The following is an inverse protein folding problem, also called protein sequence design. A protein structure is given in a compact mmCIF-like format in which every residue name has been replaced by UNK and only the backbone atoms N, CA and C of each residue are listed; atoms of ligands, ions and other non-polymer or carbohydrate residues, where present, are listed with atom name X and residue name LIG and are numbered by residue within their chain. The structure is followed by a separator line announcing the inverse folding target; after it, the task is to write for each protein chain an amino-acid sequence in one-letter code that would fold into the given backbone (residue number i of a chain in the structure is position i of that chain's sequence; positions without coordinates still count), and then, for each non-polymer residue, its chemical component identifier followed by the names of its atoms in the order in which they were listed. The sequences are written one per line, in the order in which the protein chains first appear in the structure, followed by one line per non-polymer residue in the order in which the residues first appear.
data_IF_119307141442
#
_entry.id   IF_119307141442
#
_cell.length_a   1.000
_cell.length_b   1.000
_cell.length_c   1.000
_cell.angle_alpha   90.00
_cell.angle_beta   90.00
_cell.angle_gamma   90.00
#
_symmetry.space_group_name_H-M   'P 1'
#
loop_
_entity.id
_entity.type
_entity.pdbx_description
1 polymer ?
#
# COMPACT_ATOMS: atom_id res chain seq x y z
N UNK A 1 13.66 40.34 -23.54
CA UNK A 1 13.56 39.96 -23.52
C UNK A 1 13.03 38.96 -22.71
N UNK A 2 11.73 39.26 -22.05
CA UNK A 2 10.78 38.23 -21.52
C UNK A 2 10.31 37.03 -22.34
N UNK A 3 10.84 36.24 -21.90
CA UNK A 3 10.62 34.74 -22.52
C UNK A 3 9.26 34.35 -21.90
N UNK A 4 8.20 34.49 -22.32
CA UNK A 4 7.01 34.63 -22.42
C UNK A 4 6.65 33.18 -22.35
N UNK A 5 7.10 32.10 -21.49
CA UNK A 5 6.63 30.54 -21.38
C UNK A 5 4.94 30.29 -20.83
N UNK A 6 4.48 29.86 -21.96
CA UNK A 6 3.14 29.70 -21.68
C UNK A 6 3.14 28.45 -20.67
N UNK A 7 2.21 28.36 -19.23
CA UNK A 7 2.15 27.75 -18.38
C UNK A 7 1.50 26.49 -18.36
N UNK A 8 3.34 25.88 -19.28
CA UNK A 8 2.49 24.29 -18.62
C UNK A 8 1.61 23.82 -17.83
N UNK A 9 1.22 22.57 -18.54
CA UNK A 9 0.76 21.54 -17.33
C UNK A 9 1.24 20.93 -16.46
N UNK A 10 0.71 20.85 -15.15
CA UNK A 10 1.98 20.61 -14.05
C UNK A 10 2.51 18.95 -14.28
N UNK A 11 1.90 18.31 -15.26
CA UNK A 11 1.94 17.28 -15.37
C UNK A 11 3.39 17.15 -16.30
N UNK A 12 3.48 18.14 -17.22
CA UNK A 12 4.71 18.58 -18.14
C UNK A 12 6.19 18.80 -17.20
N UNK A 13 5.83 19.29 -15.93
CA UNK A 13 6.72 19.81 -14.91
C UNK A 13 7.01 18.76 -13.63
N UNK A 14 6.16 18.15 -13.35
CA UNK A 14 6.58 17.24 -11.85
C UNK A 14 6.18 15.56 -12.78
N UNK A 15 7.50 14.94 -12.47
CA UNK A 15 7.30 13.40 -12.61
C UNK A 15 6.08 12.83 -11.90
N UNK A 16 5.56 11.96 -12.26
CA UNK A 16 4.63 11.12 -11.27
C UNK A 16 5.03 9.88 -11.05
N UNK A 17 5.01 9.73 -9.27
CA UNK A 17 5.74 8.19 -9.19
C UNK A 17 4.52 7.07 -9.57
N UNK A 18 5.42 5.83 -9.85
CA UNK A 18 4.73 4.89 -9.96
C UNK A 18 3.42 4.22 -8.84
N UNK A 19 3.60 4.48 -7.82
CA UNK A 19 2.91 4.15 -6.18
C UNK A 19 1.70 5.51 -6.64
N UNK A 20 1.85 6.66 -6.71
CA UNK A 20 0.91 7.75 -6.97
C UNK A 20 -0.34 6.95 -8.37
N UNK A 21 -0.11 6.30 -8.95
CA UNK A 21 -0.61 5.74 -9.92
C UNK A 21 -1.57 4.60 -9.85
N UNK A 22 -1.42 3.95 -8.63
CA UNK A 22 -2.04 2.82 -8.05
C UNK A 22 -3.93 3.29 -7.92
N UNK A 23 -3.84 3.87 -7.77
CA UNK A 23 -5.31 4.38 -7.76
C UNK A 23 -6.11 5.10 -8.86
N UNK A 24 -7.36 5.00 -9.33
CA UNK A 24 -7.93 5.63 -10.31
C UNK A 24 -8.15 7.13 -9.96
N UNK A 25 -7.82 8.10 -11.41
CA UNK A 25 -8.22 9.33 -11.43
C UNK A 25 -9.64 9.38 -10.97
N UNK A 26 -9.82 10.84 -10.39
CA UNK A 26 -11.47 10.95 -10.28
C UNK A 26 -12.00 11.22 -11.64
N UNK A 27 -13.17 11.43 -11.85
CA UNK A 27 -14.25 11.89 -12.86
C UNK A 27 -14.04 13.51 -13.06
N UNK A 28 -14.28 13.92 -14.41
CA UNK A 28 -14.44 15.02 -14.47
C UNK A 28 -15.41 16.05 -13.71
N UNK A 29 -16.00 15.50 -13.38
CA UNK A 29 -17.00 16.84 -12.70
C UNK A 29 -16.66 16.36 -10.63
N UNK A 30 -15.81 15.08 -10.29
CA UNK A 30 -15.38 14.96 -8.93
C UNK A 30 -14.25 16.38 -9.54
N UNK A 31 -13.50 16.40 -10.35
CA UNK A 31 -12.32 17.24 -10.10
C UNK A 31 -12.28 18.59 -10.22
N UNK A 32 -13.82 19.18 -10.87
CA UNK A 32 -14.11 20.09 -10.91
C UNK A 32 -14.87 20.79 -9.87
N UNK A 33 -15.39 20.36 -8.62
CA UNK A 33 -16.18 20.05 -7.47
C UNK A 33 -14.73 20.43 -6.89
N UNK A 34 -13.81 19.74 -6.80
CA UNK A 34 -12.67 19.43 -5.89
C UNK A 34 -11.73 20.74 -6.05
N UNK A 35 -12.08 21.21 -7.62
CA UNK A 35 -11.68 22.32 -8.12
C UNK A 35 -11.59 23.56 -7.55
N UNK A 36 -13.21 23.37 -7.24
CA UNK A 36 -14.17 24.63 -6.48
C UNK A 36 -13.89 24.92 -5.33
N UNK A 37 -13.78 23.39 -4.50
CA UNK A 37 -13.58 23.66 -2.89
C UNK A 37 -12.08 24.20 -2.63
N UNK A 38 -11.17 23.77 -3.67
CA UNK A 38 -9.50 24.42 -3.27
C UNK A 38 -9.36 25.77 -3.34
N UNK A 39 -10.76 25.97 -4.92
CA UNK A 39 -10.66 27.67 -5.01
C UNK A 39 -11.02 28.57 -3.41
N UNK A 40 -11.85 27.83 -2.80
CA UNK A 40 -12.69 28.77 -2.01
C UNK A 40 -12.12 28.26 0.04
N UNK A 41 -11.18 27.34 -0.56
CA UNK A 41 -10.75 27.02 0.81
C UNK A 41 -9.32 26.60 1.11
N UNK A 42 -8.53 26.67 -0.36
CA UNK A 42 -7.18 26.09 -0.04
C UNK A 42 -6.89 25.08 -0.11
N UNK A 43 -5.94 24.39 -0.14
CA UNK A 43 -5.33 22.79 -0.05
C UNK A 43 -5.73 22.67 1.16
N UNK A 44 -6.35 21.62 1.46
CA UNK A 44 -6.60 21.13 2.77
C UNK A 44 -5.70 19.70 3.37
N UNK A 45 -5.10 19.52 2.62
CA UNK A 45 -3.65 18.55 2.50
C UNK A 45 -2.67 18.70 1.62
N UNK A 46 -1.55 18.50 2.19
CA UNK A 46 -0.24 18.43 1.44
C UNK A 46 0.06 17.89 0.00
N UNK A 47 0.71 18.25 -0.83
CA UNK A 47 0.91 17.97 -2.14
C UNK A 47 2.23 17.03 -1.25
N UNK A 48 2.17 15.90 -1.47
CA UNK A 48 3.64 14.76 -0.90
C UNK A 48 4.18 14.58 -2.52
N UNK A 49 5.73 14.75 -1.86
CA UNK A 49 6.60 14.53 -2.87
C UNK A 49 7.62 13.29 -2.33
N UNK A 50 7.98 12.54 -3.19
CA UNK A 50 9.00 11.29 -3.10
C UNK A 50 10.48 11.45 -3.86
N UNK A 51 11.65 11.77 -3.57
CA UNK A 51 12.76 11.71 -4.86
C UNK A 51 12.46 13.04 -6.11
N UNK A 52 11.90 13.91 -6.06
CA UNK A 52 11.51 14.84 -6.78
C UNK A 52 10.03 14.51 -7.58
N UNK A 53 9.45 13.28 -6.90
CA UNK A 53 8.88 12.88 -8.06
C UNK A 53 7.39 13.17 -7.22
N UNK A 54 6.37 13.21 -7.70
CA UNK A 54 4.66 13.68 -7.20
C UNK A 54 4.20 11.91 -6.95
N UNK A 55 4.13 11.94 -4.74
CA UNK A 55 3.48 10.82 -4.38
C UNK A 55 1.94 10.60 -4.34
N UNK A 56 1.31 11.87 -3.27
CA UNK A 56 0.06 12.44 -3.41
C UNK A 56 -0.28 13.75 -3.81
N UNK A 57 -1.14 13.78 -4.18
CA UNK A 57 -2.26 15.04 -4.56
C UNK A 57 -2.27 15.41 -6.23
N UNK A 58 -2.09 14.06 -6.80
CA UNK A 58 -2.23 14.03 -8.29
C UNK A 58 -3.89 14.86 -8.64
N UNK A 59 -5.13 13.89 -7.92
CA UNK A 59 -6.31 14.79 -8.43
C UNK A 59 -6.53 16.01 -7.81
N UNK A 60 -5.74 16.59 -6.69
CA UNK A 60 -5.71 18.34 -6.53
C UNK A 60 -5.20 19.14 -7.21
N UNK A 61 -3.91 18.50 -8.60
CA UNK A 61 -3.09 19.28 -9.25
C UNK A 61 -3.80 19.04 -10.47
N UNK A 62 -4.51 18.42 -10.45
CA UNK A 62 -5.59 18.24 -12.01
C UNK A 62 -7.29 19.52 -11.53
N UNK A 63 -7.50 19.11 -10.18
CA UNK A 63 -8.61 19.73 -10.20
C UNK A 63 -8.01 21.37 -10.02
N UNK A 64 -7.37 21.79 -9.74
CA UNK A 64 -6.76 23.36 -9.66
C UNK A 64 -6.48 23.92 -11.30
N UNK A 65 -5.93 22.91 -12.10
CA UNK A 65 -5.69 23.00 -13.27
C UNK A 65 -7.05 23.52 -14.48
N UNK A 66 -8.12 22.08 -13.90
CA UNK A 66 -9.46 22.05 -14.54
C UNK A 66 -9.90 23.54 -14.07
N UNK A 67 -9.93 24.47 -13.32
CA UNK A 67 -10.65 25.78 -12.68
C UNK A 67 -9.23 26.86 -13.07
N UNK A 68 -8.50 26.67 -13.88
CA UNK A 68 -7.69 27.53 -14.63
C UNK A 68 -6.56 27.85 -13.81
N UNK A 69 -6.40 27.58 -12.49
CA UNK A 69 -5.20 27.17 -11.80
C UNK A 69 -3.94 27.82 -12.39
N UNK A 70 -2.83 28.09 -12.71
CA UNK A 70 -1.69 28.35 -13.48
C UNK A 70 -0.71 27.14 -12.83
N UNK A 71 -0.16 26.12 -13.19
CA UNK A 71 1.01 25.68 -12.19
C UNK A 71 2.79 26.09 -12.81
N UNK A 72 3.53 26.77 -12.10
CA UNK A 72 4.79 26.98 -12.01
C UNK A 72 5.87 26.43 -11.06
N UNK A 73 6.83 26.21 -11.21
CA UNK A 73 8.32 25.89 -11.00
C UNK A 73 9.19 26.86 -11.01
N UNK A 74 9.42 27.34 -9.00
CA UNK A 74 10.77 28.05 -9.17
C UNK A 74 11.48 27.62 -8.10
N UNK A 75 12.92 28.18 -8.07
CA UNK A 75 13.60 27.74 -7.29
C UNK A 75 14.27 28.95 -6.23
N UNK A 76 14.36 28.85 -5.05
CA UNK A 76 14.72 29.85 -3.96
C UNK A 76 15.92 29.83 -4.22
N UNK A 77 16.25 31.46 -4.46
CA UNK A 77 17.75 31.57 -4.36
C UNK A 77 18.80 31.28 -3.85
N UNK A 78 18.67 31.73 -2.63
CA UNK A 78 19.44 31.13 -1.60
C UNK A 78 19.77 30.32 -1.12
N UNK A 79 18.74 29.44 -0.95
CA UNK A 79 18.88 27.79 -0.82
C UNK A 79 18.84 27.12 -2.08
N UNK A 80 18.54 27.77 -3.63
CA UNK A 80 18.42 26.19 -4.41
C UNK A 80 17.14 25.23 -4.33
N UNK A 81 16.82 25.67 -3.60
CA UNK A 81 15.13 24.60 -3.10
C UNK A 81 14.37 24.58 -4.12
N UNK A 82 13.81 23.98 -4.90
CA UNK A 82 13.07 23.78 -5.69
C UNK A 82 11.34 23.84 -5.16
N UNK A 83 10.68 25.06 -5.36
CA UNK A 83 9.58 24.73 -5.07
C UNK A 83 8.11 24.82 -6.19
N UNK A 84 7.10 24.67 -5.98
CA UNK A 84 5.75 24.77 -6.97
C UNK A 84 5.28 25.81 -6.04
N UNK A 85 4.31 26.46 -7.46
CA UNK A 85 3.48 27.74 -7.15
C UNK A 85 2.41 27.88 -8.50
N UNK A 86 1.41 27.87 -7.75
CA UNK A 86 0.23 28.30 -8.38
C UNK A 86 -0.16 29.62 -8.60
N UNK A 87 -0.46 29.79 -9.81
CA UNK A 87 -0.57 31.10 -10.34
C UNK A 87 -2.14 31.14 -10.71
N UNK A 88 -3.30 32.36 -9.72
CA UNK A 88 -4.49 31.81 -10.13
C UNK A 88 -4.71 33.60 -10.84
N UNK A 89 -5.58 33.59 -11.63
CA UNK A 89 -5.41 34.96 -12.43
C UNK A 89 -6.94 36.00 -11.69
N UNK A 90 -7.48 35.78 -10.08
CA UNK A 90 -7.82 36.11 -9.47
C UNK A 90 -7.32 36.34 -7.72
N UNK A 91 -6.60 36.59 -7.80
CA UNK A 91 -5.55 36.61 -6.44
C UNK A 91 -5.79 37.06 -5.44
N UNK A 92 -5.56 35.27 -4.90
CA UNK A 92 -6.63 35.38 -3.59
C UNK A 92 -5.04 35.11 -2.63
N UNK A 93 -4.55 35.55 -1.84
CA UNK A 93 -3.70 34.82 -1.13
C UNK A 93 -3.64 33.69 -0.34
N UNK A 94 -4.98 33.20 -0.31
CA UNK A 94 -5.00 31.79 0.19
C UNK A 94 -4.17 30.71 -0.80
N UNK A 95 -3.96 30.98 -2.18
CA UNK A 95 -3.31 29.39 -2.79
C UNK A 95 -1.72 29.52 -2.30
N UNK A 96 -1.11 31.02 -1.92
CA UNK A 96 -0.06 31.32 -1.50
C UNK A 96 0.05 30.42 -0.51
N UNK A 97 -0.59 30.56 0.29
CA UNK A 97 -0.85 29.52 1.81
C UNK A 97 -0.56 28.04 1.81
N UNK A 98 -1.60 28.33 0.63
CA UNK A 98 -1.45 26.04 0.15
C UNK A 98 -0.11 25.86 -0.45
N UNK A 99 0.77 26.39 -0.99
CA UNK A 99 2.57 26.07 -1.29
C UNK A 99 3.16 25.63 -0.33
N UNK A 100 3.00 26.43 1.51
CA UNK A 100 3.79 26.00 2.47
C UNK A 100 3.84 24.54 2.75
N UNK A 101 3.02 23.63 1.86
CA UNK A 101 2.76 22.50 2.44
C UNK A 101 3.12 21.31 1.23
N UNK A 102 4.22 21.47 0.89
CA UNK A 102 5.11 20.29 0.29
C UNK A 102 5.62 19.81 0.97
N UNK A 103 5.45 18.42 1.19
CA UNK A 103 5.94 17.43 2.29
C UNK A 103 7.06 16.63 1.18
N UNK A 104 8.28 16.10 2.01
CA UNK A 104 9.04 14.92 1.01
C UNK A 104 8.80 14.07 1.83
N UNK A 105 8.82 13.07 1.77
CA UNK A 105 8.51 12.09 2.19
C UNK A 105 9.67 10.73 1.67
N UNK A 106 10.51 10.30 2.58
CA UNK A 106 11.86 9.32 2.96
C UNK A 106 11.59 7.95 3.00
N UNK A 107 10.13 7.70 3.22
CA UNK A 107 9.87 6.28 3.48
C UNK A 107 9.14 5.60 2.75
N UNK A 108 8.46 4.32 2.79
CA UNK A 108 8.08 3.23 1.95
C UNK A 108 6.91 4.15 0.13
N UNK A 109 7.00 4.93 -0.29
CA UNK A 109 6.25 4.68 -1.34
C UNK A 109 5.16 4.62 -1.32
N UNK A 110 5.11 3.20 -1.71
CA UNK A 110 3.81 2.31 -1.65
C UNK A 110 3.04 2.20 -0.72
N UNK A 111 3.96 1.76 0.55
CA UNK A 111 2.71 1.89 1.58
C UNK A 111 2.14 3.08 2.24
N UNK A 112 2.90 3.79 1.96
CA UNK A 112 2.32 5.36 2.00
C UNK A 112 1.14 5.92 1.15
N UNK A 113 1.05 5.54 0.16
CA UNK A 113 -0.11 6.19 -1.00
C UNK A 113 -1.48 5.24 -0.31
N UNK A 114 -0.92 3.92 -0.24
CA UNK A 114 -1.79 2.60 0.05
C UNK A 114 -2.80 3.09 1.38
N UNK A 115 -1.68 3.26 2.85
CA UNK A 115 -2.32 3.64 3.94
C UNK A 115 -3.11 5.22 3.57
N UNK A 116 -3.03 5.98 2.77
CA UNK A 116 -2.96 7.28 2.49
C UNK A 116 -4.59 7.43 1.40
N UNK A 117 -4.70 6.09 0.95
CA UNK A 117 -6.32 6.16 0.15
C UNK A 117 -6.90 5.30 0.21
N UNK A 118 -6.39 4.01 1.10
CA UNK A 118 -7.72 2.81 1.24
C UNK A 118 -8.34 3.04 2.41
N UNK A 119 -8.38 3.93 3.11
CA UNK A 119 -9.16 4.35 4.12
C UNK A 119 -10.28 5.34 3.88
N UNK A 120 -10.06 6.27 2.37
CA UNK A 120 -10.97 7.31 1.92
C UNK A 120 -11.47 6.66 0.97
N UNK A 121 -10.97 5.94 0.18
CA UNK A 121 -12.09 5.33 -0.59
C UNK A 121 -12.51 3.98 -0.80
N UNK A 122 -13.45 3.88 -1.10
CA UNK A 122 -14.74 2.70 -0.51
C UNK A 122 -14.44 2.02 -2.46
N UNK A 123 -13.33 1.20 -2.51
CA UNK A 123 -13.34 0.35 -3.57
C UNK A 123 -13.61 -0.60 -3.55
N UNK A 124 -14.47 -1.02 -4.80
CA UNK A 124 -14.93 -2.25 -5.22
C UNK A 124 -14.03 -3.39 -5.17
N UNK A 125 -14.48 -4.34 -5.17
CA UNK A 125 -13.90 -5.68 -5.66
C UNK A 125 -12.99 -5.93 -6.77
N UNK A 126 -13.44 -5.17 -7.90
CA UNK A 126 -12.83 -4.94 -9.03
C UNK A 126 -11.36 -4.22 -8.93
N UNK A 127 -11.98 -3.14 -8.42
CA UNK A 127 -10.73 -1.87 -8.00
C UNK A 127 -9.83 -2.26 -6.73
N UNK A 128 -9.90 -3.16 -6.01
CA UNK A 128 -9.11 -3.81 -5.18
C UNK A 128 -8.39 -5.03 -5.64
N UNK A 129 -8.71 -6.12 -6.26
CA UNK A 129 -7.97 -6.61 -7.37
C UNK A 129 -6.61 -5.86 -7.94
N UNK A 130 -7.49 -4.94 -9.21
CA UNK A 130 -6.62 -4.20 -10.27
C UNK A 130 -5.37 -3.42 -8.92
N UNK A 131 -5.70 -2.94 -7.79
CA UNK A 131 -4.71 -2.67 -6.97
C UNK A 131 -3.95 -3.35 -6.56
N UNK A 132 -4.25 -4.85 -6.40
CA UNK A 132 -3.37 -5.46 -5.84
C UNK A 132 -2.20 -6.43 -6.86
N UNK A 133 -3.00 -6.03 -7.97
CA UNK A 133 -2.25 -6.85 -9.32
C UNK A 133 -1.23 -5.68 -9.98
N UNK A 134 -1.29 -4.48 -9.59
CA UNK A 134 -0.60 -3.28 -9.60
C UNK A 134 0.56 -3.29 -8.77
N UNK A 135 -0.01 -3.67 -7.27
CA UNK A 135 1.19 -3.84 -7.02
C UNK A 135 1.93 -4.88 -7.01
N UNK A 136 1.78 -5.84 -6.89
CA UNK A 136 2.27 -7.15 -7.43
C UNK A 136 3.40 -7.20 -8.45
N UNK A 137 3.32 -6.30 -9.63
CA UNK A 137 3.69 -5.90 -11.10
C UNK A 137 4.81 -4.44 -10.32
N UNK A 138 4.62 -3.72 -9.35
CA UNK A 138 5.58 -2.60 -8.86
C UNK A 138 6.79 -3.32 -8.21
N UNK A 139 6.11 -4.14 -7.34
CA UNK A 139 6.87 -4.71 -6.15
C UNK A 139 6.75 -6.63 -6.40
N UNK A 140 7.44 -7.00 -7.37
CA UNK A 140 7.51 -8.56 -7.47
C UNK A 140 7.96 -9.16 -5.96
N UNK A 141 9.20 -8.67 -5.49
CA UNK A 141 9.60 -9.27 -4.25
C UNK A 141 9.19 -9.04 -2.83
N UNK A 142 7.81 -8.33 -3.28
CA UNK A 142 7.29 -8.52 -1.65
C UNK A 142 6.25 -9.65 -1.40
N UNK A 143 6.29 -10.49 -0.39
CA UNK A 143 5.53 -11.70 -0.22
C UNK A 143 4.00 -11.46 0.06
N UNK A 144 3.20 -12.05 -0.56
CA UNK A 144 1.55 -12.12 -0.29
C UNK A 144 1.46 -11.61 0.52
N UNK A 145 1.83 -11.89 2.02
CA UNK A 145 1.23 -11.50 3.46
C UNK A 145 1.58 -10.34 3.66
N UNK A 146 2.99 -9.66 3.02
CA UNK A 146 3.19 -8.11 3.01
C UNK A 146 2.16 -7.36 2.42
N UNK A 147 1.58 -7.36 1.09
CA UNK A 147 0.72 -6.88 0.31
C UNK A 147 -0.75 -7.31 0.82
N UNK A 148 -0.75 -8.10 1.77
CA UNK A 148 -2.25 -8.27 2.11
C UNK A 148 -2.49 -7.76 3.17
N UNK A 149 -1.64 -7.40 4.10
CA UNK A 149 -1.67 -6.42 5.26
C UNK A 149 -1.56 -4.97 4.74
N UNK A 150 -1.16 -4.63 4.12
CA UNK A 150 -1.03 -2.88 3.10
C UNK A 150 -3.14 -3.08 2.24
N UNK A 151 -3.08 -3.93 2.19
CA UNK A 151 -4.19 -3.25 1.32
C UNK A 151 -5.40 -4.17 1.89
N UNK A 152 -5.41 -4.26 3.03
CA UNK A 152 -6.56 -4.90 4.16
C UNK A 152 -7.33 -6.19 3.02
N UNK A 153 -6.27 -7.28 2.39
CA UNK A 153 -7.01 -8.44 1.54
C UNK A 153 -6.43 -9.91 2.78
N UNK A 154 -6.81 -10.63 1.79
CA UNK A 154 -6.35 -12.01 2.48
C UNK A 154 -5.03 -12.37 1.78
N UNK A 155 -4.33 -12.59 2.33
CA UNK A 155 -3.24 -13.43 2.03
C UNK A 155 -3.22 -14.64 0.65
N UNK A 156 -4.52 -15.50 0.63
CA UNK A 156 -5.08 -16.25 0.09
C UNK A 156 -5.10 -15.37 -1.49
N UNK A 157 -6.01 -14.44 -1.47
CA UNK A 157 -6.65 -13.81 -2.55
C UNK A 157 -5.38 -13.39 -3.34
N UNK A 158 -4.60 -12.55 -2.40
CA UNK A 158 -3.33 -12.03 -3.22
C UNK A 158 -2.60 -13.13 -3.75
N UNK A 159 -2.33 -14.20 -2.89
CA UNK A 159 -1.49 -15.00 -3.69
C UNK A 159 -2.30 -15.89 -5.21
N UNK A 160 -3.67 -15.49 -5.23
CA UNK A 160 -4.39 -15.81 -6.52
C UNK A 160 -4.05 -15.30 -7.30
N UNK A 161 -4.41 -13.89 -7.31
CA UNK A 161 -3.73 -12.82 -8.46
C UNK A 161 -2.59 -13.22 -8.76
N UNK A 162 -1.45 -12.86 -8.06
CA UNK A 162 -0.06 -13.29 -8.29
C UNK A 162 0.36 -14.37 -9.78
N UNK A 163 -0.56 -15.72 -9.37
CA UNK A 163 -0.43 -16.72 -9.86
C UNK A 163 -0.76 -16.36 -11.24
N UNK A 164 -2.03 -16.00 -11.53
CA UNK A 164 -2.77 -15.62 -12.78
C UNK A 164 -2.20 -14.83 -13.41
N UNK A 165 -1.32 -13.30 -12.50
CA UNK A 165 -0.40 -12.25 -13.67
C UNK A 165 0.54 -13.12 -13.69
N UNK A 166 1.35 -14.10 -12.95
CA UNK A 166 2.77 -15.32 -13.35
C UNK A 166 2.63 -15.48 -14.59
N UNK A 167 1.00 -16.20 -14.95
CA UNK A 167 0.80 -17.25 -16.04
C UNK A 167 0.33 -16.42 -17.13
N UNK A 168 -0.15 -15.06 -16.81
CA UNK A 168 -0.05 -14.39 -18.14
C UNK A 168 1.21 -13.74 -18.19
N UNK A 169 2.56 -13.44 -17.86
CA UNK A 169 3.85 -12.94 -18.00
C UNK A 169 3.63 -11.58 -17.82
N UNK A 170 2.68 -10.92 -17.27
CA UNK A 170 2.61 -9.77 -16.70
C UNK A 170 3.52 -9.13 -15.07
N UNK A 171 4.16 -9.90 -14.94
CA UNK A 171 5.16 -10.16 -13.37
C UNK A 171 6.17 -11.24 -13.54
N UNK A 172 7.04 -11.05 -13.32
CA UNK A 172 8.20 -11.79 -13.51
C UNK A 172 8.01 -13.08 -12.16
N UNK A 173 8.25 -14.02 -11.84
CA UNK A 173 8.83 -15.11 -11.20
C UNK A 173 9.91 -14.46 -10.80
N UNK A 174 9.75 -14.50 -8.97
CA UNK A 174 11.12 -13.92 -8.74
C UNK A 174 11.39 -15.51 -7.28
N UNK A 175 12.45 -16.34 -6.99
CA UNK A 175 13.45 -16.51 -6.30
C UNK A 175 12.96 -16.57 -4.77
N UNK A 176 13.04 -15.23 -4.63
CA UNK A 176 12.84 -14.98 -3.20
C UNK A 176 12.00 -13.78 -3.27
N UNK A 177 10.81 -13.59 -1.71
CA UNK A 177 10.29 -12.63 -0.91
C UNK A 177 10.42 -12.20 0.00
N UNK A 178 10.41 -10.95 0.21
CA UNK A 178 10.40 -9.98 1.32
C UNK A 178 9.71 -9.99 2.11
N UNK A 179 9.51 -10.75 3.63
CA UNK A 179 8.31 -11.09 4.46
C UNK A 179 7.94 -9.78 5.26
N UNK A 180 6.98 -9.69 6.18
CA UNK A 180 6.14 -9.06 7.00
C UNK A 180 7.13 -7.83 7.53
N UNK A 181 8.51 -8.88 8.04
CA UNK A 181 9.61 -8.67 9.15
C UNK A 181 11.04 -8.13 8.43
N UNK A 182 10.90 -7.77 6.93
CA UNK A 182 12.39 -7.83 5.92
C UNK A 182 12.90 -8.88 5.89
N UNK A 183 12.47 -10.44 6.11
CA UNK A 183 13.50 -11.08 5.88
C UNK A 183 13.18 -11.86 4.53
N UNK A 184 14.19 -12.75 3.47
CA UNK A 184 13.80 -12.89 2.61
C UNK A 184 13.29 -14.35 2.73
N UNK A 185 12.65 -14.27 1.82
CA UNK A 185 11.81 -16.30 2.29
C UNK A 185 11.95 -16.65 0.77
N UNK A 186 12.42 -18.13 0.11
CA UNK A 186 12.19 -18.65 -0.87
C UNK A 186 10.76 -18.89 -1.23
N UNK A 187 10.48 -17.97 -2.25
CA UNK A 187 8.99 -18.11 -3.09
C UNK A 187 8.46 -19.19 -3.86
N UNK A 188 9.17 -20.23 -3.20
CA UNK A 188 8.18 -21.58 -3.56
C UNK A 188 8.43 -22.21 -2.06
N UNK A 189 7.71 -23.01 -1.53
CA UNK A 189 7.84 -24.08 -0.94
C UNK A 189 8.32 -25.15 -1.24
N UNK A 190 9.73 -25.61 -0.18
CA UNK A 190 9.96 -27.18 -0.56
C UNK A 190 9.19 -27.66 -0.69
N UNK A 191 8.95 -29.29 -1.63
CA UNK A 191 8.01 -29.97 -1.84
C UNK A 191 8.50 -31.04 -0.85
N UNK A 192 8.01 -31.31 0.37
CA UNK A 192 8.16 -32.20 1.54
C UNK A 192 8.46 -33.37 0.46
N UNK A 193 9.63 -33.89 0.50
CA UNK A 193 9.99 -35.20 -0.01
C UNK A 193 9.08 -36.20 0.94
N UNK A 194 8.23 -36.83 0.25
CA UNK A 194 8.03 -38.02 0.86
C UNK A 194 8.79 -38.72 1.68
N UNK A 195 8.60 -38.78 2.95
CA UNK A 195 9.15 -39.82 3.52
C UNK A 195 9.22 -41.34 2.95
N UNK A 196 10.62 -41.47 2.64
CA UNK A 196 10.90 -42.86 1.91
C UNK A 196 10.55 -44.20 3.40
N UNK A 197 9.51 -44.78 2.91
CA UNK A 197 9.30 -45.84 4.14
C UNK A 197 10.35 -46.83 3.81
N UNK A 198 11.03 -47.09 4.94
CA UNK A 198 12.42 -48.06 5.44
C UNK A 198 11.75 -49.34 5.52
N UNK A 199 12.09 -50.38 4.67
CA UNK A 199 11.31 -51.79 4.80
C UNK A 199 11.81 -52.47 5.91
N UNK A 200 11.24 -52.95 6.83
CA UNK A 200 10.87 -53.54 7.74
C UNK A 200 11.94 -54.10 8.30
N UNK A 201 12.40 -54.10 9.37
CA UNK A 201 12.65 -55.13 10.94
C UNK A 201 11.84 -55.74 11.44
N UNK A 202 12.25 -56.93 11.89
CA UNK A 202 11.57 -58.12 11.96
C UNK A 202 10.71 -58.16 13.47
N UNK A 203 9.20 -58.90 13.25
CA UNK A 203 8.25 -58.55 14.75
C UNK A 203 9.33 -59.42 15.91
N UNK A 204 9.63 -58.56 17.00
CA UNK A 204 9.70 -59.39 18.33
C UNK A 204 8.26 -59.42 19.10
N UNK A 205 8.22 -60.55 19.50
CA UNK A 205 7.15 -61.32 20.00
C UNK A 205 6.84 -60.13 21.48
N UNK A 206 5.62 -60.26 21.94
CA UNK A 206 5.46 -59.32 23.30
C UNK A 206 5.70 -60.46 24.35
N UNK A 207 5.89 -60.40 25.49
CA UNK A 207 5.53 -61.50 26.99
C UNK A 207 4.35 -60.82 27.59
N UNK A 208 3.27 -61.45 28.11
CA UNK A 208 2.18 -61.74 29.09
C UNK A 208 2.22 -61.01 29.83
N UNK A 209 0.94 -60.55 29.98
CA UNK A 209 0.17 -59.82 30.87
C UNK A 209 0.41 -60.47 32.60
N UNK A 210 0.25 -59.48 33.41
CA UNK A 210 -0.25 -59.58 35.12
C UNK A 210 -1.21 -58.35 35.27
N UNK A 211 -2.18 -59.00 35.83
CA UNK A 211 -3.42 -58.03 36.34
C UNK A 211 -2.65 -58.24 37.94
N UNK A 212 -3.38 -56.85 37.96
CA UNK A 212 -4.13 -56.37 39.21
C UNK A 212 -4.43 -55.43 39.93
N UNK A 213 -5.92 -55.41 39.83
CA UNK A 213 -6.73 -55.11 41.29
C UNK A 213 -6.66 -53.80 41.81
N UNK A 214 -7.41 -53.10 41.40
CA UNK A 214 -8.11 -52.20 42.55
C UNK A 214 -7.61 -51.34 43.84
N UNK A 215 -7.84 -50.24 43.87
CA UNK A 215 -8.16 -49.80 45.35
C UNK A 215 -8.91 -48.13 44.56
N UNK A 216 -10.13 -48.22 45.70
CA UNK A 216 -11.42 -47.39 46.15
C UNK A 216 -10.94 -46.29 47.06
N UNK A 217 -11.25 -44.95 46.46
CA UNK A 217 -11.57 -44.16 48.29
C UNK A 217 -11.33 -42.48 47.05
N UNK A 218 -12.13 -41.84 46.76
CA UNK A 218 -13.25 -41.79 48.04
C UNK A 218 -12.86 -40.16 48.88
N UNK A 219 -13.37 -38.86 48.37
CA UNK A 219 -13.24 -37.74 49.15
C UNK A 219 -14.30 -36.66 48.37
N UNK A 220 -15.16 -36.47 48.53
CA UNK A 220 -15.95 -35.19 48.79
C UNK A 220 -15.55 -34.33 49.73
N UNK A 221 -15.87 -32.61 49.80
CA UNK A 221 -15.89 -31.85 50.10
C UNK A 221 -15.84 -30.11 49.21
N UNK A 222 -17.40 -30.37 49.15
CA UNK A 222 -17.86 -28.97 49.45
C UNK A 222 -17.37 -27.91 50.12
N UNK A 223 -17.70 -26.70 49.81
CA UNK A 223 -17.80 -25.39 50.52
C UNK A 223 -17.20 -24.13 50.50
N UNK A 224 -17.60 -22.75 49.94
CA UNK A 224 -17.23 -21.62 50.76
C UNK A 224 -17.50 -20.19 50.25
N UNK A 225 -18.96 -19.93 50.01
CA UNK A 225 -19.41 -18.79 49.85
C UNK A 225 -18.55 -17.90 50.45
N UNK A 226 -18.53 -16.45 50.06
CA UNK A 226 -18.82 -14.93 50.69
C UNK A 226 -17.47 -14.44 50.39
N UNK A 227 -17.94 -13.31 49.01
CA UNK A 227 -18.79 -12.25 49.81
C UNK A 227 -18.16 -11.01 50.44
N UNK A 228 -17.90 -10.03 49.83
CA UNK A 228 -18.12 -8.93 49.51
C UNK A 228 -17.67 -7.90 48.19
#
# INVERSE_FOLDING_TARGET
MTNSSHPKSWRSTLPIHAAAELFPLMSEPELRELGEDIQANGFQAPIVLFKGKLLDGRNRLDATELVGVKFGLNTNPDSGTKFFYLHWRGGSDILNRAFGRIEHFDGDPYAFVISANLHRRHLTTEQKRELIAKLIKETPNRSDRQIAKQTNASPTWVGKIRKEAEATGDVSTVDTRTDTKGRKQPSAKPKKSSKSTSPGAPATVPPESRSRSERRGGGKAEIGIRGQ
#
